data_IF_889385798178
#
_entry.id   IF_889385798178
#
_cell.length_a   1.000
_cell.length_b   1.000
_cell.length_c   1.000
_cell.angle_alpha   90.00
_cell.angle_beta   90.00
_cell.angle_gamma   90.00
#
_symmetry.space_group_name_H-M   'P 1'
#
loop_
_entity.id
_entity.type
_entity.pdbx_description
1 polymer ?
#
# COMPACT_ATOMS: atom_id res chain seq x y z
N UNK A 1 5.64 -10.68 -18.73
CA UNK A 1 6.24 -12.11 -17.24
C UNK A 1 7.20 -12.01 -16.44
N UNK A 2 8.05 -11.23 -16.46
CA UNK A 2 9.13 -10.45 -15.06
C UNK A 2 8.48 -10.00 -14.29
N UNK A 3 7.93 -9.03 -14.67
CA UNK A 3 6.57 -7.80 -13.61
C UNK A 3 6.07 -8.86 -13.12
N UNK A 4 5.23 -9.74 -13.39
CA UNK A 4 4.38 -10.74 -12.83
C UNK A 4 5.13 -11.46 -11.40
N UNK A 5 6.44 -11.83 -12.08
CA UNK A 5 6.97 -12.90 -11.51
C UNK A 5 7.86 -11.86 -10.16
N UNK A 6 8.60 -10.75 -10.19
CA UNK A 6 9.00 -9.84 -9.52
C UNK A 6 7.61 -9.08 -8.52
N UNK A 7 6.40 -9.03 -9.19
CA UNK A 7 5.36 -9.19 -7.69
C UNK A 7 4.98 -9.70 -7.08
N UNK A 8 4.77 -11.31 -7.28
CA UNK A 8 4.53 -12.39 -6.65
C UNK A 8 5.53 -12.41 -5.82
N UNK A 9 7.38 -12.09 -5.93
CA UNK A 9 7.89 -12.55 -4.79
C UNK A 9 7.83 -11.34 -3.70
N UNK A 10 7.91 -10.05 -4.23
CA UNK A 10 7.88 -8.75 -3.18
C UNK A 10 6.50 -9.21 -2.72
N UNK A 11 5.39 -8.95 -2.79
CA UNK A 11 4.45 -9.66 -2.33
C UNK A 11 4.50 -10.65 -1.61
N UNK A 12 5.16 -11.86 -1.61
CA UNK A 12 5.31 -12.68 -0.23
C UNK A 12 6.10 -11.61 0.94
N UNK A 13 7.18 -11.56 0.52
CA UNK A 13 8.25 -10.87 1.33
C UNK A 13 7.35 -9.80 2.19
N UNK A 14 6.34 -8.20 1.62
CA UNK A 14 5.93 -8.14 1.89
C UNK A 14 4.74 -8.55 3.43
N UNK A 15 3.70 -9.48 3.00
CA UNK A 15 2.39 -10.05 3.75
C UNK A 15 3.63 -10.87 4.65
N UNK A 16 4.66 -12.11 4.52
CA UNK A 16 5.55 -12.79 5.34
C UNK A 16 6.01 -11.82 6.79
N UNK A 17 6.56 -10.34 6.44
CA UNK A 17 7.05 -9.48 6.79
C UNK A 17 5.76 -8.01 7.46
N UNK A 18 4.98 -8.61 7.53
CA UNK A 18 4.06 -7.43 7.47
C UNK A 18 4.22 -6.54 7.75
N UNK A 19 4.48 -6.19 6.53
CA UNK A 19 5.00 -4.64 6.04
C UNK A 19 3.90 -3.68 5.59
N UNK A 20 3.25 -4.24 5.28
CA UNK A 20 1.44 -3.78 4.75
C UNK A 20 0.78 -3.88 6.01
N UNK A 21 -0.26 -2.21 6.08
CA UNK A 21 -0.81 -1.49 7.69
C UNK A 21 -1.78 -2.66 7.72
N UNK A 22 -2.27 -3.35 8.56
CA UNK A 22 -3.15 -4.01 8.90
C UNK A 22 -4.91 -3.45 8.33
N UNK A 23 -5.29 -2.05 7.86
CA UNK A 23 -6.42 -1.50 7.17
C UNK A 23 -6.19 -1.11 5.61
N UNK A 24 -5.02 -1.38 5.14
CA UNK A 24 -4.96 -1.49 4.29
C UNK A 24 -5.79 -2.38 3.39
N UNK A 25 -6.77 -1.74 2.87
CA UNK A 25 -7.75 -3.16 1.76
C UNK A 25 -7.67 -2.86 0.63
N UNK A 26 -7.08 -1.81 -0.71
CA UNK A 26 -7.03 -2.17 -1.25
C UNK A 26 -5.65 -2.54 -1.56
N UNK A 27 -5.85 -2.95 -3.03
CA UNK A 27 -4.77 -3.71 -3.86
C UNK A 27 -3.59 -4.85 -3.00
N UNK A 28 -4.98 -5.91 -2.14
CA UNK A 28 -4.50 -6.42 -1.73
C UNK A 28 -5.01 -7.98 -1.64
N UNK A 29 -4.43 -8.79 -1.45
CA UNK A 29 -5.21 -10.39 -2.01
C UNK A 29 -6.24 -10.68 -0.24
N UNK A 30 -7.26 -11.37 -0.99
CA UNK A 30 -8.23 -11.19 0.60
C UNK A 30 -9.10 -10.01 1.20
N UNK A 31 -8.43 -8.62 0.66
CA UNK A 31 -9.43 -7.47 1.23
C UNK A 31 -10.15 -7.08 0.06
N UNK A 32 -11.74 -6.71 0.33
CA UNK A 32 -12.53 -5.50 -0.30
C UNK A 32 -12.58 -4.06 -0.19
N UNK A 33 -12.86 -2.96 -0.99
CA UNK A 33 -13.89 -2.42 -0.67
C UNK A 33 -14.69 -2.15 0.34
N UNK A 34 -15.35 -3.39 0.71
CA UNK A 34 -16.81 -3.69 1.66
C UNK A 34 -16.01 -3.98 2.33
N UNK A 35 -14.59 -4.82 2.78
CA UNK A 35 -14.40 -4.99 4.09
C UNK A 35 -13.55 -3.34 4.54
N UNK A 36 -13.46 -2.50 4.18
CA UNK A 36 -12.49 -1.06 4.22
C UNK A 36 -14.10 -0.23 4.36
N UNK A 37 -15.48 -0.35 4.32
CA UNK A 37 -16.37 0.01 4.13
C UNK A 37 -17.10 -0.43 6.09
N UNK A 38 -16.67 -1.63 6.36
CA UNK A 38 -17.41 -2.33 7.39
C UNK A 38 -16.91 -1.75 8.79
N UNK A 39 -15.23 -1.80 8.29
CA UNK A 39 -14.40 -1.30 9.34
C UNK A 39 -14.94 0.39 9.60
N UNK A 40 -15.06 0.87 8.75
CA UNK A 40 -15.62 2.45 9.20
C UNK A 40 -16.94 2.45 9.79
N UNK A 41 -18.29 1.61 9.42
CA UNK A 41 -19.32 2.03 9.68
C UNK A 41 -19.39 0.88 11.45
N UNK A 42 -18.47 0.31 11.49
CA UNK A 42 -18.30 -0.44 12.71
C UNK A 42 -17.86 0.90 13.49
N UNK A 43 -16.21 1.36 13.15
CA UNK A 43 -15.99 2.15 13.96
C UNK A 43 -16.93 3.30 14.53
N UNK A 44 -17.58 3.90 13.10
CA UNK A 44 -18.89 4.97 13.31
C UNK A 44 -19.80 4.75 14.89
N UNK A 45 -20.18 3.26 14.29
CA UNK A 45 -21.47 3.14 15.46
C UNK A 45 -20.79 2.75 17.21
N UNK A 46 -19.72 1.99 17.58
CA UNK A 46 -19.38 1.90 18.05
C UNK A 46 -18.96 3.33 19.05
N UNK A 47 -18.85 4.56 18.28
CA UNK A 47 -18.48 5.77 19.11
C UNK A 47 -19.69 5.73 19.33
N UNK A 48 -20.69 6.06 18.05
CA UNK A 48 -22.25 6.93 18.56
C UNK A 48 -22.81 5.89 19.83
N UNK A 49 -22.63 4.80 20.17
CA UNK A 49 -23.06 4.02 21.19
C UNK A 49 -22.11 4.24 22.67
N UNK A 50 -20.63 4.43 22.47
CA UNK A 50 -20.52 5.94 23.27
C UNK A 50 -20.28 6.98 23.77
N UNK A 51 -21.72 7.75 23.16
CA UNK A 51 -22.29 8.84 23.06
C UNK A 51 -20.96 9.89 22.64
N UNK A 52 -20.12 9.31 22.12
CA UNK A 52 -18.83 9.78 21.48
C UNK A 52 -18.82 10.91 20.02
N UNK A 53 -18.81 11.83 19.38
CA UNK A 53 -18.52 12.73 18.48
C UNK A 53 -17.40 12.01 17.55
N UNK A 54 -18.07 11.80 16.20
CA UNK A 54 -17.33 11.56 14.93
C UNK A 54 -17.26 12.33 14.10
N UNK A 55 -15.35 12.38 13.38
CA UNK A 55 -14.96 13.07 12.61
C UNK A 55 -14.60 12.14 11.33
N UNK A 56 -14.72 12.28 9.89
CA UNK A 56 -14.16 11.27 8.81
C UNK A 56 -13.45 12.59 7.93
N UNK A 57 -12.01 12.18 7.94
CA UNK A 57 -11.07 12.66 6.89
C UNK A 57 -10.65 11.61 5.44
N UNK A 58 -11.76 12.22 4.92
CA UNK A 58 -11.29 11.65 3.29
C UNK A 58 -10.09 12.52 2.14
N UNK A 59 -9.10 11.64 1.77
CA UNK A 59 -7.79 12.36 1.57
C UNK A 59 -8.21 11.69 -0.06
N UNK A 60 -7.84 12.52 -1.23
CA UNK A 60 -8.38 11.62 -2.52
C UNK A 60 -7.02 12.26 -2.77
N UNK A 61 -5.90 11.53 -3.77
CA UNK A 61 -4.59 11.88 -4.37
C UNK A 61 -4.43 12.15 -6.00
N UNK A 62 -4.38 13.18 -6.31
CA UNK A 62 -4.86 13.29 -7.94
C UNK A 62 -3.56 12.95 -8.71
N UNK A 63 -3.65 12.09 -9.54
CA UNK A 63 -2.70 11.14 -10.45
C UNK A 63 -1.42 10.71 -9.60
N UNK A 64 -1.92 10.00 -8.37
CA UNK A 64 -0.88 9.13 -7.08
C UNK A 64 0.26 8.43 -8.13
N UNK A 65 0.03 7.76 -9.13
CA UNK A 65 0.98 7.08 -9.49
C UNK A 65 1.89 8.01 -10.40
N UNK A 66 1.33 9.07 -11.15
CA UNK A 66 2.48 10.05 -11.46
C UNK A 66 3.29 11.08 -10.33
N UNK A 67 2.84 10.94 -9.56
CA UNK A 67 3.22 12.42 -8.57
C UNK A 67 4.18 11.45 -8.12
N UNK A 68 4.14 10.18 -7.73
CA UNK A 68 5.22 9.19 -6.51
C UNK A 68 6.72 9.41 -7.10
N UNK A 69 7.25 10.19 -6.06
CA UNK A 69 8.93 10.70 -6.23
C UNK A 69 9.55 8.85 -6.48
N UNK A 70 10.53 8.63 -7.45
CA UNK A 70 10.91 7.21 -7.04
C UNK A 70 11.89 7.10 -6.14
N UNK A 71 12.61 8.11 -6.19
CA UNK A 71 13.91 8.23 -5.20
C UNK A 71 13.42 7.79 -3.54
N UNK A 72 12.31 8.12 -3.39
CA UNK A 72 11.71 8.30 -1.52
C UNK A 72 11.32 6.75 -1.62
N UNK A 73 10.45 6.05 -3.12
CA UNK A 73 10.59 4.74 -3.12
C UNK A 73 10.87 4.13 -3.02
N UNK A 74 12.20 4.36 -3.54
CA UNK A 74 13.13 3.03 -3.74
C UNK A 74 13.73 3.11 -2.25
N UNK A 75 14.26 4.27 -1.45
CA UNK A 75 14.41 4.38 0.17
C UNK A 75 13.71 4.09 1.11
N UNK A 76 12.34 3.96 0.65
CA UNK A 76 11.62 3.31 1.38
C UNK A 76 11.56 1.89 0.94
N UNK A 77 11.74 1.15 0.01
CA UNK A 77 11.72 -0.22 0.03
C UNK A 77 13.12 -0.79 0.19
N UNK A 78 14.51 0.10 0.17
CA UNK A 78 15.66 -0.60 1.04
C UNK A 78 15.22 -0.77 2.30
N UNK A 79 14.25 0.22 3.19
CA UNK A 79 14.40 0.70 4.46
C UNK A 79 13.42 -1.01 5.18
N UNK A 80 12.42 -1.02 4.38
CA UNK A 80 11.64 -2.03 4.51
C UNK A 80 12.25 -3.64 4.16
N UNK A 81 13.47 -3.75 3.34
CA UNK A 81 14.49 -5.08 3.58
C UNK A 81 14.78 -4.99 1.93
N UNK A 82 13.94 -4.43 1.39
CA UNK A 82 14.27 -4.74 0.09
C UNK A 82 15.41 -4.53 -1.10
N UNK A 83 16.64 -4.79 -0.87
CA UNK A 83 17.56 -4.32 -0.87
C UNK A 83 18.65 -4.98 -2.06
N UNK A 84 19.67 -4.77 -2.41
CA UNK A 84 20.34 -5.67 -3.34
C UNK A 84 19.81 -5.84 -4.74
N UNK A 85 20.14 -6.49 -5.66
CA UNK A 85 19.84 -7.07 -7.19
C UNK A 85 18.21 -6.54 -7.35
N UNK A 86 17.23 -6.88 -6.17
CA UNK A 86 16.09 -6.42 -6.27
C UNK A 86 15.63 -5.39 -6.13
N UNK A 87 16.87 -4.36 -5.41
CA UNK A 87 16.38 -2.89 -5.12
C UNK A 87 16.63 -1.75 -7.00
N UNK A 88 18.07 -2.83 -7.30
CA UNK A 88 18.46 -2.47 -8.23
C UNK A 88 17.88 -2.65 -9.60
N UNK A 89 16.49 -3.58 -9.51
CA UNK A 89 16.10 -4.38 -10.40
C UNK A 89 14.58 -3.32 -10.60
N UNK A 90 13.68 -2.93 -9.41
CA UNK A 90 12.82 -1.92 -8.95
C UNK A 90 13.49 -1.06 -9.85
N UNK A 91 14.59 -0.13 -9.44
CA UNK A 91 15.17 1.17 -10.09
C UNK A 91 15.05 1.10 -11.24
N UNK A 92 15.74 0.01 -12.59
CA UNK A 92 15.78 0.11 -13.58
C UNK A 92 13.71 -0.46 -14.10
N UNK A 93 13.04 -0.89 -13.91
CA UNK A 93 11.69 -0.86 -13.88
C UNK A 93 11.03 0.52 -13.97
N UNK A 94 11.10 1.10 -12.75
CA UNK A 94 10.76 2.65 -12.39
C UNK A 94 11.35 3.58 -13.58
N UNK A 95 12.36 3.20 -13.89
CA UNK A 95 13.02 4.09 -14.86
C UNK A 95 12.52 3.94 -16.62
N UNK A 96 11.81 2.93 -17.06
CA UNK A 96 11.62 2.58 -18.08
C UNK A 96 10.40 3.77 -18.27
N UNK A 97 9.05 3.27 -17.26
CA UNK A 97 8.21 4.06 -17.43
C UNK A 97 7.91 5.63 -17.57
N UNK A 98 9.06 6.01 -17.36
CA UNK A 98 9.01 7.29 -17.66
C UNK A 98 9.60 7.68 -18.76
N UNK A 99 9.69 6.82 -19.41
CA UNK A 99 10.13 7.02 -21.18
C UNK A 99 9.67 7.08 -21.86
#
# INVERSE_FOLDING_TARGET
IFEKLLYKRLYKFLIKHKVLYKYQFGFRQGHSTSHALIEILDSIKSAIDEDKYVCGIFLDLSKAFDTVNHDILLKKMFHYGIRGQTNSLLKAILQIENN
#
